data_IF_714983238030
#
_entry.id   IF_714983238030
#
_cell.length_a   1.000
_cell.length_b   1.000
_cell.length_c   1.000
_cell.angle_alpha   90.00
_cell.angle_beta   90.00
_cell.angle_gamma   90.00
#
_symmetry.space_group_name_H-M   'P 1'
#
loop_
_entity.id
_entity.type
_entity.pdbx_description
1 polymer ?
#
# COMPACT_ATOMS: atom_id res chain seq x y z
N UNK A 1 -13.84 -10.85 -21.03
CA UNK A 1 -12.94 -9.39 -21.65
C UNK A 1 -11.88 -9.22 -19.83
N UNK A 2 -10.36 -8.70 -20.47
CA UNK A 2 -10.02 -8.27 -19.58
C UNK A 2 -10.39 -7.63 -18.48
N UNK A 3 -10.74 -7.45 -17.03
CA UNK A 3 -11.00 -6.16 -16.27
C UNK A 3 -10.54 -5.10 -16.41
N UNK A 4 -11.10 -4.17 -16.84
CA UNK A 4 -10.08 -2.57 -17.17
C UNK A 4 -10.91 -1.55 -15.44
N UNK A 5 -11.11 -2.11 -14.60
CA UNK A 5 -11.46 -1.59 -13.15
C UNK A 5 -10.28 -1.78 -12.33
N UNK A 6 -9.39 -0.65 -12.15
CA UNK A 6 -8.57 -0.28 -11.52
C UNK A 6 -8.80 0.23 -9.71
N UNK A 7 -8.33 -0.07 -9.00
CA UNK A 7 -8.40 0.02 -7.64
C UNK A 7 -6.95 -0.25 -6.85
N UNK A 8 -6.32 1.24 -6.52
CA UNK A 8 -4.95 1.48 -5.87
C UNK A 8 -5.36 1.98 -4.42
N UNK A 9 -4.37 1.00 -3.28
CA UNK A 9 -4.39 1.15 -2.37
C UNK A 9 -3.16 1.74 -2.14
N UNK A 10 -2.90 2.92 -1.41
CA UNK A 10 -2.13 3.17 -0.63
C UNK A 10 -1.00 2.47 0.68
N UNK A 11 -0.15 2.72 1.21
CA UNK A 11 0.95 2.36 1.81
C UNK A 11 0.66 2.43 3.48
N UNK A 12 1.38 2.76 4.31
CA UNK A 12 1.68 3.83 5.37
C UNK A 12 2.39 5.45 5.60
N UNK A 13 1.80 6.21 6.61
CA UNK A 13 2.28 7.84 5.98
C UNK A 13 1.91 8.85 5.15
N UNK A 14 1.60 7.80 4.15
CA UNK A 14 0.82 8.63 2.95
C UNK A 14 -0.22 8.67 3.16
N UNK A 15 -1.49 9.19 1.86
CA UNK A 15 -2.41 9.06 1.50
C UNK A 15 -2.89 8.70 0.02
N UNK A 16 -4.02 8.34 -0.26
CA UNK A 16 -4.07 8.44 -1.83
C UNK A 16 -3.77 9.28 -2.68
N UNK A 17 -3.23 10.37 -2.53
CA UNK A 17 -2.43 11.33 -3.51
C UNK A 17 -1.52 10.90 -4.33
N UNK A 18 -0.95 10.11 -3.61
CA UNK A 18 1.04 10.04 -3.70
C UNK A 18 0.39 8.63 -5.05
N UNK A 19 -1.00 8.47 -5.49
CA UNK A 19 -1.11 7.61 -6.86
C UNK A 19 -1.50 8.35 -7.98
N UNK A 20 -0.94 9.51 -7.42
CA UNK A 20 -1.44 10.61 -8.93
C UNK A 20 -0.86 10.41 -9.97
N UNK A 21 0.07 10.07 -10.44
CA UNK A 21 0.84 9.72 -11.46
C UNK A 21 0.21 8.74 -11.81
N UNK A 22 0.43 7.66 -11.46
CA UNK A 22 0.01 6.33 -11.76
C UNK A 22 -1.54 6.05 -12.39
N UNK A 23 -2.37 6.90 -11.35
CA UNK A 23 -3.84 7.21 -12.26
C UNK A 23 -3.65 8.12 -12.97
N UNK A 24 -3.12 9.04 -13.32
CA UNK A 24 -3.44 10.00 -14.93
C UNK A 24 -3.04 8.55 -15.92
N UNK A 25 -2.09 8.34 -15.48
CA UNK A 25 -1.42 7.01 -16.48
C UNK A 25 -2.44 6.31 -16.83
N UNK A 26 -2.99 5.62 -16.15
CA UNK A 26 -3.79 4.39 -16.11
C UNK A 26 -5.26 4.99 -16.55
N UNK A 27 -5.48 5.90 -16.85
CA UNK A 27 -6.90 6.75 -16.80
C UNK A 27 -6.91 7.46 -18.46
N UNK A 28 -5.56 7.58 -18.59
CA UNK A 28 -5.36 8.20 -20.06
C UNK A 28 -5.38 6.64 -21.39
N UNK A 29 -4.82 5.40 -20.19
CA UNK A 29 -4.97 4.29 -21.29
C UNK A 29 -6.21 3.44 -21.11
N UNK A 30 -7.22 4.22 -20.90
CA UNK A 30 -8.76 4.27 -20.85
C UNK A 30 -9.09 3.06 -20.05
N UNK A 31 -8.83 2.66 -18.53
CA UNK A 31 -8.47 1.98 -17.40
C UNK A 31 -9.85 2.66 -16.55
N UNK A 32 -10.82 2.40 -15.69
CA UNK A 32 -11.60 3.49 -14.68
C UNK A 32 -10.66 2.99 -13.37
N UNK A 33 -10.23 4.07 -13.08
CA UNK A 33 -9.09 3.75 -11.83
C UNK A 33 -10.19 4.37 -10.68
N UNK A 34 -9.73 3.46 -9.27
CA UNK A 34 -10.43 4.59 -8.02
C UNK A 34 -9.16 4.50 -7.25
N UNK A 35 -9.02 5.39 -6.51
CA UNK A 35 -8.36 5.19 -5.16
C UNK A 35 -8.91 5.01 -3.88
N UNK A 36 -8.36 4.51 -2.85
CA UNK A 36 -8.73 4.20 -1.80
C UNK A 36 -8.29 4.97 -0.70
N UNK A 37 -8.92 5.33 0.69
CA UNK A 37 -8.27 6.19 1.46
C UNK A 37 -8.47 5.48 2.56
N UNK A 38 -7.85 4.53 2.77
CA UNK A 38 -7.03 4.12 3.72
C UNK A 38 -7.35 4.39 5.16
N UNK A 39 -8.48 4.51 6.55
CA UNK A 39 -8.77 5.02 7.50
C UNK A 39 -7.13 5.27 8.44
N UNK A 40 -6.34 4.38 7.95
CA UNK A 40 -4.66 4.12 8.65
C UNK A 40 -5.13 3.65 10.08
N UNK A 41 -6.35 3.40 11.01
CA UNK A 41 -6.30 3.02 11.91
C UNK A 41 -6.48 1.36 12.38
N UNK A 42 -6.33 0.46 11.73
CA UNK A 42 -6.39 -0.60 11.55
C UNK A 42 -6.43 -1.52 10.57
N UNK A 43 -5.75 -2.66 10.22
CA UNK A 43 -5.52 -3.60 9.18
C UNK A 43 -7.21 -3.92 8.87
N UNK A 44 -7.97 -4.77 9.90
CA UNK A 44 -9.39 -4.42 9.26
C UNK A 44 -10.36 -3.52 8.93
N UNK A 45 -9.81 -2.37 9.42
CA UNK A 45 -10.60 -0.95 9.15
C UNK A 45 -10.17 -0.59 7.56
N UNK A 46 -8.90 -0.89 7.25
CA UNK A 46 -8.29 -0.40 6.19
C UNK A 46 -9.01 -1.66 5.03
N UNK A 47 -9.04 -2.65 5.49
CA UNK A 47 -9.47 -3.88 4.64
C UNK A 47 -11.25 -3.72 4.51
N UNK A 48 -11.69 -3.32 5.62
CA UNK A 48 -12.95 -3.20 5.02
C UNK A 48 -13.68 -1.59 4.11
N UNK A 49 -12.58 -0.95 4.29
CA UNK A 49 -12.51 0.38 3.52
C UNK A 49 -12.60 0.27 1.86
N UNK A 50 -11.22 -0.75 2.03
CA UNK A 50 -10.88 -1.06 0.53
C UNK A 50 -12.23 -2.04 0.35
N UNK A 51 -12.78 -2.43 0.95
CA UNK A 51 -13.92 -3.97 0.28
C UNK A 51 -15.51 -3.17 -0.28
N UNK A 52 -15.37 -1.39 0.78
CA UNK A 52 -16.73 -1.17 0.39
C UNK A 52 -16.28 -0.76 -1.42
N UNK A 53 -15.08 0.00 -1.29
CA UNK A 53 -15.25 0.40 -2.86
C UNK A 53 -15.14 -0.64 -3.71
N UNK A 54 -14.57 -2.04 -3.70
CA UNK A 54 -15.03 -2.73 -4.44
C UNK A 54 -16.27 -3.36 -4.89
N UNK A 55 -16.81 -3.11 -3.55
CA UNK A 55 -18.91 -3.52 -3.66
C UNK A 55 -19.15 -2.49 -4.42
N UNK A 56 -18.49 -1.48 -4.66
CA UNK A 56 -19.13 -0.17 -5.75
C UNK A 56 -18.85 -0.25 -6.67
N UNK A 57 -18.07 -1.13 -7.05
CA UNK A 57 -17.59 -1.18 -8.69
C UNK A 57 -18.41 -1.86 -9.31
N UNK A 58 -18.47 -1.95 -10.20
CA UNK A 58 -20.02 -2.59 -11.91
C UNK A 58 -19.31 -3.86 -12.08
N UNK A 59 -17.61 -4.27 -12.15
CA UNK A 59 -17.12 -5.19 -12.61
C UNK A 59 -16.29 -5.95 -11.87
N UNK A 60 -15.49 -6.52 -12.11
CA UNK A 60 -14.68 -7.59 -11.18
C UNK A 60 -12.84 -6.38 -11.39
N UNK A 61 -12.62 -6.13 -9.84
CA UNK A 61 -11.32 -5.45 -10.02
C UNK A 61 -10.05 -5.58 -10.02
N UNK A 62 -8.58 -4.93 -10.27
CA UNK A 62 -7.51 -5.14 -10.24
C UNK A 62 -7.14 -4.39 -9.13
N UNK A 63 -6.77 -5.18 -7.88
CA UNK A 63 -6.45 -4.36 -6.26
C UNK A 63 -4.89 -4.12 -7.02
N UNK A 64 -3.83 -2.80 -6.86
CA UNK A 64 -2.61 -2.76 -6.68
C UNK A 64 -2.23 -1.79 -5.41
N UNK A 65 -1.50 -2.58 -4.17
CA UNK A 65 -1.30 -2.47 -3.14
C UNK A 65 0.29 -1.82 -3.35
N UNK A 66 0.83 -0.98 -2.90
CA UNK A 66 1.87 -0.30 -2.23
C UNK A 66 2.29 -0.72 -0.86
N UNK A 67 3.33 -0.92 -0.51
CA UNK A 67 3.82 -0.98 0.78
C UNK A 67 3.11 -1.89 1.91
N UNK A 68 2.28 -1.09 2.16
CA UNK A 68 1.24 -1.74 3.51
C UNK A 68 0.49 -2.03 3.00
N UNK A 69 -0.11 -1.13 1.94
CA UNK A 69 -1.19 -1.54 0.96
C UNK A 69 -1.28 -2.84 0.30
N UNK A 70 -0.48 -3.54 0.01
CA UNK A 70 0.25 -4.71 -0.01
C UNK A 70 -0.90 -5.86 0.73
N UNK A 71 -0.71 -5.68 2.11
CA UNK A 71 -1.51 -6.19 3.50
C UNK A 71 -2.64 -6.03 3.28
N UNK A 72 -3.22 -4.86 2.88
CA UNK A 72 -4.88 -4.91 2.94
C UNK A 72 -5.81 -5.10 1.70
N UNK A 73 -4.24 -5.34 0.51
CA UNK A 73 -5.30 -5.89 -0.48
C UNK A 73 -4.98 -7.71 -0.38
N UNK A 74 -3.99 -8.09 0.26
CA UNK A 74 -3.95 -9.43 0.70
C UNK A 74 -5.32 -9.82 1.55
N UNK A 75 -5.75 -8.85 2.48
CA UNK A 75 -6.99 -9.14 2.97
C UNK A 75 -8.26 -8.75 2.35
N UNK A 76 -8.51 -7.65 1.48
CA UNK A 76 -9.74 -7.61 0.26
C UNK A 76 -9.67 -8.77 -0.37
N UNK A 77 -8.23 -9.08 -1.50
CA UNK A 77 -8.81 -9.88 -1.88
C UNK A 77 -9.17 -11.10 -1.91
N UNK A 78 -9.44 -11.61 -1.30
CA UNK A 78 -10.70 -12.81 -0.92
C UNK A 78 -11.93 -12.48 -1.73
N UNK A 79 -12.47 -11.64 -1.97
CA UNK A 79 -13.69 -10.85 -2.15
C UNK A 79 -13.60 -11.68 -4.01
N UNK A 80 -14.96 -11.92 -4.46
CA UNK A 80 -14.92 -12.60 -5.31
C UNK A 80 -14.82 -11.66 -7.02
N UNK A 81 -15.44 -10.53 -6.37
CA UNK A 81 -14.87 -9.38 -6.86
C UNK A 81 -13.64 -8.90 -7.72
N UNK A 82 -12.42 -9.34 -7.20
CA UNK A 82 -11.20 -9.40 -7.57
C UNK A 82 -10.93 -10.10 -8.54
N UNK A 83 -10.35 -9.66 -9.56
CA UNK A 83 -10.05 -10.26 -10.70
C UNK A 83 -8.49 -11.16 -10.47
N UNK A 84 -7.74 -9.49 -10.04
CA UNK A 84 -6.20 -10.19 -10.01
C UNK A 84 -5.67 -9.28 -8.66
N UNK A 85 -4.38 -9.42 -8.28
CA UNK A 85 -3.67 -8.81 -6.99
C UNK A 85 -2.43 -8.21 -7.83
N UNK A 86 -1.94 -6.38 -7.69
CA UNK A 86 -0.85 -6.71 -8.14
C UNK A 86 -0.18 -5.54 -6.67
N UNK A 87 0.98 -6.10 -6.54
CA UNK A 87 2.27 -5.92 -5.13
C UNK A 87 2.88 -4.71 -5.81
N UNK A 88 3.43 -3.42 -5.60
CA UNK A 88 4.61 -2.62 -5.94
C UNK A 88 5.19 -2.30 -4.64
N UNK A 89 6.40 -2.91 -4.64
CA UNK A 89 7.39 -2.53 -3.76
C UNK A 89 6.81 -3.18 -1.88
N UNK A 90 5.55 -3.98 -2.03
CA UNK A 90 4.56 -3.82 -0.99
C UNK A 90 4.93 -4.94 -0.22
N UNK A 91 4.05 -5.32 0.78
CA UNK A 91 3.99 -6.53 1.76
C UNK A 91 2.85 -7.87 1.27
N UNK A 92 2.88 -8.76 1.09
CA UNK A 92 2.22 -9.85 0.63
C UNK A 92 2.20 -10.59 2.00
N UNK A 93 1.79 -10.45 2.91
CA UNK A 93 1.70 -11.68 4.04
C UNK A 93 0.92 -13.16 4.19
N UNK A 94 1.05 -14.01 3.89
CA UNK A 94 0.51 -15.37 4.53
C UNK A 94 -0.55 -15.17 5.82
N UNK A 95 -1.67 -16.05 5.32
CA UNK A 95 -2.12 -16.67 6.44
C UNK A 95 -1.01 -16.70 7.92
N UNK A 96 -1.85 -15.71 8.91
CA UNK A 96 -0.77 -15.52 10.02
C UNK A 96 -0.02 -14.93 10.16
N UNK A 97 0.49 -14.34 9.15
CA UNK A 97 1.59 -13.62 9.09
C UNK A 97 1.55 -12.00 9.18
N UNK A 98 1.73 -11.22 9.21
CA UNK A 98 2.20 -9.59 9.88
C UNK A 98 2.64 -9.16 8.75
N UNK A 99 2.91 -7.64 8.97
CA UNK A 99 3.78 -7.07 8.17
C UNK A 99 5.32 -6.88 9.47
N UNK A 100 4.51 -7.21 10.28
CA UNK A 100 5.99 -7.35 11.57
C UNK A 100 6.88 -8.48 11.62
N UNK A 101 5.91 -9.57 11.49
CA UNK A 101 6.67 -11.25 11.18
C UNK A 101 7.81 -10.95 9.76
N UNK A 102 6.96 -10.12 8.64
CA UNK A 102 7.60 -9.67 7.19
C UNK A 102 8.90 -8.75 7.54
N UNK A 103 9.17 -7.65 8.54
CA UNK A 103 10.26 -7.08 8.31
C UNK A 103 11.12 -7.88 9.15
N UNK A 104 10.59 -8.45 10.01
CA UNK A 104 11.65 -9.80 11.08
C UNK A 104 12.61 -10.51 10.41
N UNK A 105 12.19 -10.74 8.85
CA UNK A 105 12.96 -11.62 7.83
C UNK A 105 14.09 -10.63 7.00
N UNK A 106 13.97 -9.55 7.04
CA UNK A 106 14.88 -9.21 5.95
C UNK A 106 16.18 -9.20 6.84
N UNK A 107 17.32 -8.65 6.13
CA UNK A 107 18.70 -8.59 6.70
C UNK A 107 18.90 -7.25 7.76
N UNK A 108 19.69 -7.60 8.94
CA UNK A 108 19.85 -6.80 9.64
C UNK A 108 20.53 -5.60 9.35
N UNK A 109 21.77 -5.23 8.08
CA UNK A 109 21.73 -4.50 7.53
C UNK A 109 20.99 -3.82 6.60
N UNK A 110 19.45 -4.66 6.08
CA UNK A 110 18.66 -3.85 5.23
C UNK A 110 18.00 -2.11 5.41
N UNK A 111 18.46 -0.91 4.20
CA UNK A 111 18.29 -0.19 4.49
C UNK A 111 16.88 -0.24 5.36
N UNK A 112 16.50 0.75 6.30
CA UNK A 112 14.90 0.67 6.88
C UNK A 112 14.19 2.27 7.06
N UNK A 113 13.12 2.47 6.66
CA UNK A 113 12.91 3.94 6.53
C UNK A 113 12.93 4.48 8.44
N UNK A 114 12.92 5.81 7.68
CA UNK A 114 13.35 6.56 9.23
C UNK A 114 12.18 6.65 10.47
N UNK A 115 11.83 5.72 10.55
CA UNK A 115 10.45 6.04 11.99
C UNK A 115 10.42 6.57 13.01
N UNK A 116 10.13 7.68 13.01
CA UNK A 116 9.59 7.98 14.66
C UNK A 116 9.99 7.02 15.79
N UNK A 117 10.17 7.00 17.04
CA UNK A 117 9.32 6.56 17.97
C UNK A 117 8.04 6.82 18.35
N UNK A 118 7.15 5.77 18.27
CA UNK A 118 5.52 5.84 18.30
C UNK A 118 5.40 7.20 19.25
N UNK A 119 4.37 8.00 19.07
CA UNK A 119 4.25 8.93 19.57
C UNK A 119 2.47 8.67 19.86
N UNK A 120 2.11 8.41 21.02
CA UNK A 120 0.57 8.47 21.47
C UNK A 120 -0.41 7.17 20.61
N UNK A 121 0.93 6.37 20.08
CA UNK A 121 0.14 4.79 19.57
C UNK A 121 0.31 4.96 18.06
N UNK A 122 0.83 6.21 17.24
CA UNK A 122 1.24 6.39 16.01
C UNK A 122 2.66 6.43 15.46
N UNK A 123 2.72 6.15 14.13
CA UNK A 123 4.32 6.17 13.69
C UNK A 123 4.22 7.06 12.87
N UNK A 124 5.16 7.98 12.53
CA UNK A 124 5.69 9.22 11.67
C UNK A 124 6.85 8.54 11.05
N UNK A 125 7.62 9.40 10.14
CA UNK A 125 9.21 9.41 9.05
C UNK A 125 9.43 10.51 9.65
N UNK A 126 10.62 10.51 9.86
CA UNK A 126 11.21 11.54 10.25
C UNK A 126 11.61 12.58 9.28
N UNK A 127 10.94 13.75 9.26
CA UNK A 127 10.75 14.90 7.97
C UNK A 127 11.93 15.20 7.33
N UNK A 128 13.23 15.40 8.04
CA UNK A 128 14.42 15.98 7.71
C UNK A 128 15.04 14.05 6.74
N UNK A 129 14.88 13.24 7.25
CA UNK A 129 15.05 12.28 6.33
C UNK A 129 13.92 11.84 5.11
N UNK A 130 12.91 12.43 5.11
CA UNK A 130 12.14 11.89 4.17
C UNK A 130 12.01 11.88 2.74
N UNK A 131 12.51 13.21 2.48
CA UNK A 131 12.82 12.82 0.96
C UNK A 131 13.62 11.81 0.61
N UNK A 132 14.94 11.78 0.92
CA UNK A 132 15.80 10.90 0.78
C UNK A 132 15.52 9.71 0.94
N UNK A 133 15.06 9.21 2.11
CA UNK A 133 14.69 7.95 2.30
C UNK A 133 12.91 7.36 1.38
N UNK A 134 12.22 7.94 1.36
CA UNK A 134 10.56 7.59 1.00
C UNK A 134 10.65 8.54 -0.35
N UNK A 135 11.17 9.34 -0.98
CA UNK A 135 10.37 10.07 -2.20
C UNK A 135 11.80 10.91 -2.67
N UNK A 136 12.96 9.89 -2.95
CA UNK A 136 14.54 10.14 -3.42
C UNK A 136 14.20 10.75 -4.45
N UNK A 137 13.13 10.54 -5.74
CA UNK A 137 13.18 10.33 -7.34
C UNK A 137 11.66 11.80 -7.63
N UNK A 138 11.34 12.38 -6.59
CA UNK A 138 10.60 13.47 -6.85
C UNK A 138 10.58 14.44 -6.48
N UNK A 139 10.45 15.93 -6.61
CA UNK A 139 10.53 17.24 -6.68
C UNK A 139 11.35 17.53 -5.48
N UNK A 140 11.70 18.04 -4.82
CA UNK A 140 11.84 18.55 -3.38
C UNK A 140 11.15 19.20 -2.97
N UNK A 141 9.86 20.03 -3.53
CA UNK A 141 9.53 21.20 -2.89
C UNK A 141 7.99 19.80 -2.69
N UNK A 142 7.85 19.08 -3.27
CA UNK A 142 6.81 18.09 -3.40
C UNK A 142 6.90 16.88 -2.40
N UNK A 143 7.66 16.79 -1.95
CA UNK A 143 8.47 16.06 -0.93
C UNK A 143 8.96 16.44 0.40
N UNK A 144 8.80 17.99 0.19
CA UNK A 144 8.52 18.41 1.24
C UNK A 144 7.15 18.79 1.43
N UNK A 145 6.26 18.93 0.71
CA UNK A 145 4.85 18.95 1.00
C UNK A 145 4.70 17.71 1.52
N UNK A 146 4.86 16.62 1.24
CA UNK A 146 4.51 14.79 1.30
C UNK A 146 4.68 14.61 2.80
N UNK A 147 6.15 15.01 3.30
CA UNK A 147 6.44 15.01 4.37
C UNK A 147 5.58 15.81 5.36
N UNK A 148 5.65 16.92 5.32
CA UNK A 148 4.83 17.56 5.97
C UNK A 148 3.07 17.15 6.39
N UNK A 149 2.34 16.63 5.78
CA UNK A 149 1.42 16.20 5.02
C UNK A 149 1.13 14.73 5.59
N UNK A 150 1.70 13.66 5.90
CA UNK A 150 2.16 12.60 6.38
C UNK A 150 0.49 12.40 7.49
N UNK A 151 0.37 11.13 6.94
CA UNK A 151 -1.06 10.27 7.66
C UNK A 151 -0.57 9.72 8.69
N UNK A 152 -0.88 10.11 10.07
CA UNK A 152 -0.62 9.07 11.15
C UNK A 152 -0.73 7.44 10.70
N UNK A 153 0.00 6.73 11.51
CA UNK A 153 0.41 5.61 11.06
C UNK A 153 -0.13 4.47 12.20
N UNK A 154 -1.03 3.77 12.56
CA UNK A 154 -1.36 3.41 13.70
C UNK A 154 0.05 2.21 14.03
N UNK A 155 0.28 2.40 15.37
CA UNK A 155 1.77 0.87 15.56
C UNK A 155 1.22 -0.06 16.15
N UNK A 156 -0.21 -0.66 16.44
CA UNK A 156 -0.79 -1.86 16.58
C UNK A 156 -1.15 -2.84 15.24
N UNK A 157 -0.77 -1.87 14.13
CA UNK A 157 -0.69 -2.46 12.76
C UNK A 157 -0.13 -3.66 12.09
N UNK A 158 1.62 -3.25 12.25
CA UNK A 158 2.46 -4.39 12.53
C UNK A 158 2.34 -5.77 12.84
N UNK A 159 1.66 -5.82 13.79
CA UNK A 159 1.56 -6.90 14.39
C UNK A 159 0.33 -7.56 13.73
N UNK A 160 -0.67 -6.49 13.62
CA UNK A 160 -2.13 -7.32 12.79
C UNK A 160 -2.13 -8.67 11.91
N UNK A 161 -2.50 -10.24 12.18
CA UNK A 161 -1.89 -11.07 11.34
C UNK A 161 -3.09 -10.98 10.06
N UNK A 162 -2.83 -11.47 8.71
CA UNK A 162 -3.45 -12.08 7.64
C UNK A 162 -4.17 -12.97 8.25
N UNK A 163 -5.56 -12.74 7.76
CA UNK A 163 -6.65 -13.95 8.14
C UNK A 163 -6.99 -14.77 7.04
N UNK A 164 -6.50 -14.69 5.44
CA UNK A 164 -6.08 -15.66 4.18
C UNK A 164 -5.41 -15.33 3.59
N UNK A 165 -5.12 -16.04 2.68
CA UNK A 165 -4.17 -15.95 1.52
C UNK A 165 -5.26 -15.85 0.35
N UNK A 166 -5.37 -14.78 -0.76
CA UNK A 166 -6.45 -15.22 -2.11
C UNK A 166 -6.22 -16.76 -2.39
N UNK A 167 -6.89 -17.73 -2.47
CA UNK A 167 -6.49 -18.87 -2.88
C UNK A 167 -6.62 -18.32 -4.68
N UNK A 168 -5.38 -18.70 -5.52
CA UNK A 168 -5.63 -18.77 -7.40
C UNK A 168 -5.67 -17.91 -7.90
N UNK A 169 -5.79 -16.13 -7.48
CA UNK A 169 -5.62 -15.32 -8.41
C UNK A 169 -4.35 -15.14 -8.77
N UNK A 170 -4.17 -14.45 -10.03
CA UNK A 170 -2.86 -14.80 -10.59
C UNK A 170 -2.38 -13.49 -10.06
N UNK A 171 -0.94 -13.69 -9.24
CA UNK A 171 -0.34 -12.65 -8.69
C UNK A 171 1.14 -12.73 -9.85
N UNK A 172 0.61 -10.65 -10.14
CA UNK A 172 1.53 -10.13 -10.86
C UNK A 172 2.39 -9.38 -9.64
N UNK A 173 4.09 -10.21 -9.36
CA UNK A 173 4.65 -9.22 -8.64
C UNK A 173 5.30 -8.22 -9.19
N UNK A 174 5.55 -7.36 -9.28
CA UNK A 174 6.53 -6.36 -9.58
C UNK A 174 7.39 -6.05 -8.16
N UNK A 175 8.44 -6.29 -8.61
CA UNK A 175 9.79 -6.11 -7.56
C UNK A 175 10.51 -5.34 -8.42
N UNK A 176 10.34 -4.09 -8.12
CA UNK A 176 11.12 -2.63 -8.70
C UNK A 176 12.71 -2.53 -7.59
N UNK A 177 13.93 -3.45 -8.56
CA UNK A 177 15.19 -3.06 -7.60
C UNK A 177 15.53 -1.54 -7.84
N UNK A 178 16.37 -0.85 -6.52
CA UNK A 178 17.00 0.28 -7.21
C UNK A 178 17.41 0.34 -8.32
N UNK A 179 17.84 1.05 -9.03
CA UNK A 179 19.17 1.56 -9.75
C UNK A 179 20.27 1.93 -9.26
N UNK A 180 21.07 0.70 -8.69
CA UNK A 180 22.28 1.57 -8.37
C UNK A 180 23.13 2.12 -9.44
N UNK A 181 23.16 3.15 -9.00
CA UNK A 181 23.91 4.49 -10.64
C UNK A 181 25.01 4.93 -9.37
#
# INVERSE_FOLDING_TARGET
MASKTVVLVHGGFVDGSGWRGVYDILSNDGYDVTVVQNPTLSLEGDVAATKRIIDAQGEPVILVGHSYGGAVITGAGTDPNVAALVYIAAFAPDEGESVNTRIADFPPDAPAPPILPPQDGFLFLDREKFHASFAGDVDADEAAFMADSQVPWGSMRWAARSASRPGGTGQAGICSRPRTG
#
